data_IF_483402677966
#
_entry.id   IF_483402677966
#
_cell.length_a   1.000
_cell.length_b   1.000
_cell.length_c   1.000
_cell.angle_alpha   90.00
_cell.angle_beta   90.00
_cell.angle_gamma   90.00
#
_symmetry.space_group_name_H-M   'P 1'
#
loop_
_entity.id
_entity.type
_entity.pdbx_description
1 polymer ?
#
# COMPACT_ATOMS: atom_id res chain seq x y z
N UNK A 1 -14.27 1.89 2.27
CA UNK A 1 -15.14 3.14 2.48
C UNK A 1 -15.01 3.37 4.10
N UNK A 2 -15.75 2.74 4.85
CA UNK A 2 -15.85 2.37 6.06
C UNK A 2 -15.08 2.84 7.02
N UNK A 3 -13.81 1.62 6.79
CA UNK A 3 -12.46 1.74 7.18
C UNK A 3 -11.60 3.22 7.53
N UNK A 4 -11.82 3.72 6.30
CA UNK A 4 -10.86 4.92 5.93
C UNK A 4 -11.69 5.80 7.01
N UNK A 5 -12.87 6.17 6.90
CA UNK A 5 -13.81 7.39 7.48
C UNK A 5 -13.31 7.28 8.79
N UNK A 6 -13.54 5.87 9.50
CA UNK A 6 -13.20 5.78 10.63
C UNK A 6 -11.63 6.15 11.03
N UNK A 7 -11.16 5.86 10.38
CA UNK A 7 -9.20 6.00 10.95
C UNK A 7 -9.38 7.70 10.57
N UNK A 8 -9.82 8.08 10.06
CA UNK A 8 -9.14 9.77 9.36
C UNK A 8 -10.14 10.49 10.70
N UNK A 9 -11.59 9.88 10.66
CA UNK A 9 -12.27 10.41 12.41
C UNK A 9 -11.66 10.17 13.83
N UNK A 10 -10.22 8.99 13.89
CA UNK A 10 -9.89 8.94 15.03
C UNK A 10 -8.27 9.75 14.72
N UNK A 11 -8.53 10.61 13.85
CA UNK A 11 -6.90 11.24 13.80
C UNK A 11 -5.44 10.27 13.11
N UNK A 12 -6.17 9.40 12.46
CA UNK A 12 -4.55 8.42 11.71
C UNK A 12 -4.92 8.78 9.86
N UNK A 13 -3.80 9.02 9.67
CA UNK A 13 -3.34 9.17 8.41
C UNK A 13 -4.02 7.99 7.55
N UNK A 14 -4.48 8.42 6.19
CA UNK A 14 -4.69 7.35 5.56
C UNK A 14 -4.07 7.49 4.17
N UNK A 15 -3.47 6.99 3.64
CA UNK A 15 -2.67 6.49 2.70
C UNK A 15 -3.78 5.84 1.57
N UNK A 16 -4.16 6.03 0.38
CA UNK A 16 -4.64 5.34 -0.87
C UNK A 16 -4.11 5.80 -1.73
N UNK A 17 -3.83 4.11 -2.50
CA UNK A 17 -2.83 3.96 -3.47
C UNK A 17 -4.43 3.19 -4.59
N UNK A 18 -4.61 3.92 -5.55
CA UNK A 18 -5.69 3.70 -6.46
C UNK A 18 -5.57 4.20 -7.77
N UNK A 19 -6.19 3.25 -8.81
CA UNK A 19 -6.37 4.23 -10.64
C UNK A 19 -7.80 5.07 -10.12
N UNK A 20 -7.10 6.33 -10.41
CA UNK A 20 -8.08 7.20 -10.25
C UNK A 20 -9.00 6.94 -11.78
N UNK A 21 -8.28 7.00 -13.07
CA UNK A 21 -9.56 6.69 -14.00
C UNK A 21 -10.31 6.01 -13.96
N UNK A 22 -9.96 4.73 -13.06
CA UNK A 22 -10.89 3.90 -12.73
C UNK A 22 -12.03 4.07 -11.58
N UNK A 23 -11.38 4.90 -10.58
CA UNK A 23 -12.19 5.15 -9.40
C UNK A 23 -13.54 6.11 -9.84
N UNK A 24 -13.02 6.76 -11.59
CA UNK A 24 -13.89 7.81 -11.73
C UNK A 24 -14.84 7.41 -12.57
N UNK A 25 -14.90 6.28 -13.64
CA UNK A 25 -15.43 5.88 -14.71
C UNK A 25 -16.46 4.62 -14.11
N UNK A 26 -16.68 4.60 -12.94
CA UNK A 26 -17.51 3.98 -12.33
C UNK A 26 -17.99 4.56 -11.07
N UNK A 27 -19.51 4.26 -10.79
CA UNK A 27 -20.25 4.91 -9.72
C UNK A 27 -20.00 4.21 -8.39
N UNK A 28 -19.63 5.11 -7.27
CA UNK A 28 -19.49 4.21 -6.22
C UNK A 28 -20.63 3.86 -5.60
N UNK A 29 -20.29 2.75 -5.16
CA UNK A 29 -21.16 2.05 -4.41
C UNK A 29 -21.50 1.70 -2.98
N UNK A 30 -20.78 2.62 -2.39
CA UNK A 30 -20.83 2.60 -1.05
C UNK A 30 -22.19 3.41 -0.25
N UNK A 31 -23.43 3.48 0.63
CA UNK A 31 -24.03 4.33 0.61
C UNK A 31 -24.35 5.57 1.28
N UNK A 32 -22.46 6.24 1.76
CA UNK A 32 -22.78 7.22 1.45
C UNK A 32 -22.29 7.71 0.09
N UNK A 33 -22.29 7.88 -0.72
CA UNK A 33 -21.83 7.88 -1.98
C UNK A 33 -20.37 8.21 -2.45
N UNK A 34 -19.74 8.15 -1.65
CA UNK A 34 -18.40 8.83 -1.52
C UNK A 34 -17.58 7.68 -1.92
N UNK A 35 -16.73 8.20 -2.92
CA UNK A 35 -15.72 7.38 -3.07
C UNK A 35 -14.42 7.57 -2.25
N UNK A 36 -13.31 6.63 -2.23
CA UNK A 36 -12.36 6.09 -1.30
C UNK A 36 -11.27 7.36 -1.56
N UNK A 37 -11.14 7.94 -2.44
CA UNK A 37 -10.14 9.21 -2.33
C UNK A 37 -10.57 10.55 -1.61
N UNK A 38 -11.84 10.77 -2.10
CA UNK A 38 -12.80 11.59 -1.15
C UNK A 38 -12.55 11.70 0.20
N UNK A 39 -12.10 10.28 0.93
CA UNK A 39 -12.29 10.34 2.56
C UNK A 39 -10.42 10.44 2.56
N UNK A 40 -9.45 9.71 1.86
CA UNK A 40 -8.12 9.82 2.29
C UNK A 40 -7.23 10.54 2.34
N UNK A 41 -6.35 10.78 3.79
CA UNK A 41 -5.84 12.12 3.71
C UNK A 41 -4.61 12.34 2.58
N UNK A 42 -4.01 11.67 2.23
CA UNK A 42 -2.86 11.49 0.63
C UNK A 42 -3.85 10.10 0.03
N UNK A 43 -3.80 10.48 -1.37
CA UNK A 43 -4.08 9.65 -2.99
C UNK A 43 -2.84 10.04 -3.57
N UNK A 44 -2.08 8.64 -4.21
CA UNK A 44 -1.80 8.13 -5.04
C UNK A 44 -2.34 7.78 -6.36
N UNK A 45 -2.06 8.41 -7.22
CA UNK A 45 -2.70 7.02 -8.15
C UNK A 45 -1.62 6.44 -9.00
N UNK A 46 -1.81 5.12 -9.32
CA UNK A 46 -1.56 4.32 -9.70
C UNK A 46 -1.77 4.41 -11.42
N UNK A 47 -1.78 5.26 -12.03
CA UNK A 47 -2.55 5.59 -13.66
C UNK A 47 -2.58 3.83 -14.10
N UNK A 48 -3.09 3.24 -13.64
CA UNK A 48 -3.68 1.92 -14.16
C UNK A 48 -5.28 2.47 -15.03
N UNK A 49 -5.14 1.46 -16.12
CA UNK A 49 -6.25 2.04 -17.05
C UNK A 49 -7.54 1.48 -15.84
N UNK A 50 -9.05 1.85 -16.97
CA UNK A 50 -10.37 1.29 -16.64
C UNK A 50 -10.07 0.16 -16.33
N UNK A 51 -10.55 -0.45 -15.51
CA UNK A 51 -10.77 -1.74 -15.14
C UNK A 51 -9.13 -3.15 -15.20
N UNK A 52 -7.94 -2.27 -14.79
CA UNK A 52 -6.89 -2.14 -14.79
C UNK A 52 -6.02 -3.27 -15.79
N UNK A 53 -6.87 -4.58 -16.26
CA UNK A 53 -6.18 -5.05 -16.99
C UNK A 53 -5.49 -4.96 -18.32
N UNK A 54 -4.23 -5.29 -18.36
CA UNK A 54 -3.28 -4.97 -19.65
C UNK A 54 -3.89 -5.45 -20.98
N UNK A 55 -3.88 -6.80 -20.76
CA UNK A 55 -3.70 -7.78 -21.96
C UNK A 55 -5.18 -7.99 -22.93
N UNK A 56 -5.49 -7.52 -24.11
CA UNK A 56 -6.30 -8.50 -24.80
C UNK A 56 -5.83 -9.68 -25.44
N UNK A 57 -6.73 -10.42 -25.51
CA UNK A 57 -6.05 -11.96 -25.99
C UNK A 57 -7.02 -12.33 -26.94
N UNK A 58 -7.05 -12.45 -28.28
CA UNK A 58 -8.39 -13.25 -29.33
C UNK A 58 -9.06 -14.26 -28.39
N UNK A 59 -10.14 -14.36 -28.69
CA UNK A 59 -10.92 -15.31 -28.15
C UNK A 59 -11.20 -15.22 -26.54
N UNK A 60 -10.97 -14.32 -25.65
CA UNK A 60 -11.23 -14.14 -24.40
C UNK A 60 -12.33 -13.26 -24.43
N UNK A 61 -13.47 -12.74 -23.58
CA UNK A 61 -14.46 -12.36 -23.53
C UNK A 61 -14.03 -10.92 -22.47
N UNK A 62 -12.96 -11.07 -22.07
CA UNK A 62 -12.36 -10.24 -20.91
C UNK A 62 -11.05 -10.12 -21.14
N UNK A 63 -10.25 -8.53 -20.78
CA UNK A 63 -8.71 -8.01 -20.86
C UNK A 63 -8.58 -8.82 -19.25
N UNK A 64 -7.19 -9.27 -19.33
CA UNK A 64 -6.41 -10.18 -18.16
C UNK A 64 -5.28 -9.26 -17.74
N UNK A 65 -4.38 -10.08 -16.87
CA UNK A 65 -3.53 -8.99 -16.62
C UNK A 65 -3.69 -7.19 -15.54
N UNK A 66 -4.18 -7.78 -14.79
CA UNK A 66 -4.50 -6.54 -13.75
C UNK A 66 -3.26 -6.00 -13.82
N UNK A 67 -2.54 -4.62 -14.01
CA UNK A 67 -1.49 -3.64 -13.29
C UNK A 67 -1.59 -3.53 -12.15
N UNK A 68 -2.94 -3.20 -11.15
CA UNK A 68 -2.44 -2.96 -10.16
C UNK A 68 -1.76 -3.59 -8.86
N UNK A 69 -2.12 -4.15 -9.12
CA UNK A 69 -1.05 -5.13 -7.79
C UNK A 69 0.51 -5.27 -8.27
N UNK A 70 1.46 -4.95 -9.75
CA UNK A 70 2.50 -4.70 -10.11
C UNK A 70 2.72 -2.83 -9.55
N UNK A 71 2.03 -2.39 -9.49
CA UNK A 71 1.99 -0.54 -9.84
C UNK A 71 1.80 -0.56 -8.01
N UNK A 72 1.58 -0.70 -7.38
CA UNK A 72 0.97 -0.87 -6.31
C UNK A 72 2.25 -1.09 -4.78
N UNK A 73 2.64 -2.28 -5.38
CA UNK A 73 3.93 -2.83 -4.66
C UNK A 73 4.56 -1.80 -4.74
N UNK A 74 5.14 -1.78 -6.65
CA UNK A 74 6.93 -0.78 -6.72
C UNK A 74 6.53 0.80 -5.90
N UNK A 75 4.84 1.28 -5.93
CA UNK A 75 5.14 2.62 -5.40
C UNK A 75 5.17 2.18 -3.63
N UNK A 76 4.37 0.66 -3.06
CA UNK A 76 4.82 0.69 -1.93
C UNK A 76 6.11 0.22 -1.43
N UNK A 77 7.12 0.20 -2.23
CA UNK A 77 8.64 -0.83 -1.51
C UNK A 77 9.48 0.87 -2.19
N UNK A 78 8.76 1.92 -3.09
CA UNK A 78 10.03 3.02 -3.49
C UNK A 78 9.07 3.97 -2.21
N UNK A 79 8.15 3.96 -1.44
CA UNK A 79 7.63 4.94 -0.11
C UNK A 79 8.21 4.46 0.89
N UNK A 80 8.69 2.87 1.12
CA UNK A 80 9.39 2.16 2.43
C UNK A 80 10.98 2.22 2.02
N UNK A 81 11.28 2.34 1.04
CA UNK A 81 12.97 2.80 0.93
C UNK A 81 13.00 4.31 1.21
N UNK A 82 12.68 5.36 1.01
CA UNK A 82 12.43 6.80 1.09
C UNK A 82 12.58 6.84 2.12
N UNK A 83 11.75 6.12 3.20
CA UNK A 83 11.20 6.47 4.26
C UNK A 83 12.32 5.93 5.27
N UNK A 84 12.65 4.30 5.17
CA UNK A 84 13.43 4.07 5.74
C UNK A 84 15.10 4.65 5.48
N UNK A 85 15.57 5.36 4.35
CA UNK A 85 16.57 6.47 4.40
C UNK A 85 16.55 7.76 5.37
N UNK A 86 15.14 7.88 5.22
CA UNK A 86 15.22 9.44 6.41
C UNK A 86 15.16 8.95 7.73
N UNK A 87 14.36 7.70 8.45
CA UNK A 87 14.85 7.13 9.47
C UNK A 87 16.31 7.23 9.83
N UNK A 88 16.65 6.75 8.74
CA UNK A 88 18.70 6.69 9.09
C UNK A 88 19.14 7.50 9.31
N UNK A 89 18.70 8.47 8.44
CA UNK A 89 19.17 10.47 8.28
C UNK A 89 19.22 10.98 9.67
N UNK A 90 17.80 10.64 10.18
CA UNK A 90 17.31 11.16 11.51
C UNK A 90 18.26 10.34 12.57
N UNK A 91 18.68 9.44 12.41
CA UNK A 91 19.76 8.52 13.74
C UNK A 91 18.52 7.57 14.50
N UNK A 92 17.14 7.11 13.16
CA UNK A 92 16.39 6.32 13.73
C UNK A 92 16.57 4.61 12.92
N UNK A 93 17.23 3.46 13.81
CA UNK A 93 17.24 2.48 12.87
C UNK A 93 16.19 1.87 12.82
N UNK A 94 15.13 1.39 12.00
CA UNK A 94 14.28 0.50 11.41
C UNK A 94 14.60 -0.81 11.87
N UNK A 95 13.68 -1.52 12.25
CA UNK A 95 13.97 -3.23 12.40
C UNK A 95 13.69 -3.79 10.92
N UNK A 96 14.71 -4.42 10.61
CA UNK A 96 14.09 -5.37 8.92
C UNK A 96 14.70 -6.28 9.41
N UNK A 97 13.41 -7.56 8.74
CA UNK A 97 13.34 -8.71 9.04
C UNK A 97 14.47 -9.45 7.89
N UNK A 98 15.42 -10.32 7.89
CA UNK A 98 15.98 -11.28 7.06
C UNK A 98 15.54 -12.61 7.01
N UNK A 99 15.21 -12.73 5.57
CA UNK A 99 14.79 -14.69 5.18
C UNK A 99 15.21 -15.38 6.41
N UNK A 100 14.28 -16.38 6.93
CA UNK A 100 14.01 -17.66 7.47
C UNK A 100 15.22 -18.27 6.92
N UNK A 101 15.58 -18.45 5.76
CA UNK A 101 16.29 -19.24 4.51
C UNK A 101 17.92 -18.66 4.87
N UNK A 102 18.13 -17.03 5.37
CA UNK A 102 19.30 -16.93 5.58
C UNK A 102 19.98 -17.52 6.71
N UNK A 103 21.38 -17.84 6.82
CA UNK A 103 22.14 -17.88 8.60
C UNK A 103 22.05 -16.78 8.88
N UNK A 104 21.73 -17.09 10.01
CA UNK A 104 21.19 -16.32 11.26
C UNK A 104 20.18 -14.67 10.93
N UNK A 105 18.72 -15.61 10.24
CA UNK A 105 18.07 -14.75 10.09
C UNK A 105 17.11 -15.04 11.47
N UNK A 106 16.74 -16.22 11.37
CA UNK A 106 15.79 -16.57 12.73
C UNK A 106 16.25 -15.61 14.08
N UNK A 107 17.15 -15.49 14.37
CA UNK A 107 17.87 -14.77 15.60
C UNK A 107 17.67 -13.57 15.75
N UNK A 108 18.19 -12.92 14.25
CA UNK A 108 17.95 -11.52 13.80
C UNK A 108 16.63 -11.41 13.84
N UNK A 109 15.59 -12.00 13.61
CA UNK A 109 13.95 -11.23 13.56
C UNK A 109 13.34 -11.60 14.78
N UNK A 110 14.22 -12.41 15.84
CA UNK A 110 13.48 -12.30 17.22
C UNK A 110 13.86 -11.52 17.63
N UNK A 111 15.43 -11.29 17.58
CA UNK A 111 15.78 -9.94 18.64
C UNK A 111 15.09 -8.36 17.96
N UNK A 112 14.99 -8.61 16.89
CA UNK A 112 13.80 -7.25 16.42
C UNK A 112 12.37 -7.19 16.94
N UNK A 113 12.16 -8.59 17.05
CA UNK A 113 10.44 -8.52 17.36
C UNK A 113 10.78 -7.82 19.25
N UNK A 114 11.63 -8.54 19.90
CA UNK A 114 12.11 -8.04 21.46
C UNK A 114 12.31 -6.95 21.67
N UNK A 115 12.90 -5.69 20.43
CA UNK A 115 13.25 -4.58 20.77
C UNK A 115 11.86 -3.78 20.02
N UNK A 116 11.15 -4.16 19.32
CA UNK A 116 9.73 -3.83 18.92
C UNK A 116 8.99 -3.69 20.60
N UNK A 117 9.00 -5.18 21.01
CA UNK A 117 7.63 -5.26 22.25
C UNK A 117 8.54 -4.10 23.36
N UNK A 118 9.64 -4.34 23.86
CA UNK A 118 9.89 -3.14 24.54
C UNK A 118 9.66 -1.66 24.37
N UNK A 119 10.47 -1.26 23.15
CA UNK A 119 10.15 0.10 22.80
C UNK A 119 9.15 0.76 21.53
N UNK A 120 8.39 -0.14 21.37
CA UNK A 120 7.22 0.14 20.27
C UNK A 120 7.52 0.59 19.05
N UNK A 121 9.07 0.25 18.77
CA UNK A 121 9.34 0.81 17.31
C UNK A 121 10.36 0.15 17.01
#
# INVERSE_FOLDING_TARGET
>A
VDLADRSVNAGVKVILLTSLAYSNAVEPVHPSGKRLYEIATLTIDMCAPVAEALLDVEGLDARFAASSGIASTFILWSMTSVAVEKMMADGYKPGVYRSHNFPGGPEHNEAIKAHYAEYGW
#
